data_IF_430582476965
#
_entry.id   IF_430582476965
#
_cell.length_a   1.000
_cell.length_b   1.000
_cell.length_c   1.000
_cell.angle_alpha   90.00
_cell.angle_beta   90.00
_cell.angle_gamma   90.00
#
_symmetry.space_group_name_H-M   'P 1'
#
loop_
_entity.id
_entity.type
_entity.pdbx_description
1 polymer ?
#
# COMPACT_ATOMS: atom_id res chain seq x y z
N UNK A 1 -21.96 -27.80 31.66
CA UNK A 1 -21.40 -27.51 29.96
C UNK A 1 -20.40 -28.36 29.74
N UNK A 2 -20.70 -28.34 28.34
CA UNK A 2 -19.65 -29.03 27.56
C UNK A 2 -18.54 -28.91 27.04
N UNK A 3 -17.41 -29.22 27.57
CA UNK A 3 -16.23 -28.81 27.63
C UNK A 3 -15.14 -30.00 26.51
N UNK A 4 -14.52 -29.20 25.13
CA UNK A 4 -13.63 -30.39 24.55
C UNK A 4 -12.53 -30.36 24.64
N UNK A 5 -11.32 -31.18 25.08
CA UNK A 5 -9.93 -30.46 25.48
C UNK A 5 -9.25 -30.81 25.01
N UNK A 6 -8.45 -30.88 23.27
CA UNK A 6 -7.74 -31.50 22.43
C UNK A 6 -6.56 -30.30 22.01
N UNK A 7 -5.67 -30.72 21.60
CA UNK A 7 -4.10 -30.35 21.32
C UNK A 7 -4.39 -29.18 19.81
N UNK A 8 -5.30 -30.27 19.37
CA UNK A 8 -5.48 -30.31 17.89
C UNK A 8 -6.81 -30.24 17.30
N UNK A 9 -7.49 -29.54 16.35
CA UNK A 9 -8.68 -30.34 15.78
C UNK A 9 -8.43 -29.50 13.74
N UNK A 10 -8.54 -30.53 13.39
CA UNK A 10 -8.22 -31.19 12.17
C UNK A 10 -9.17 -31.36 11.13
N UNK A 11 -9.19 -30.97 10.11
CA UNK A 11 -10.03 -32.01 9.30
C UNK A 11 -9.90 -33.45 8.56
N UNK A 12 -10.61 -34.11 8.60
CA UNK A 12 -10.79 -35.55 8.50
C UNK A 12 -10.57 -35.88 7.15
N UNK A 13 -11.40 -35.00 6.05
CA UNK A 13 -11.15 -34.94 4.89
C UNK A 13 -11.56 -33.63 4.23
N UNK A 14 -11.32 -32.93 3.23
CA UNK A 14 -11.30 -31.65 2.63
C UNK A 14 -10.43 -30.78 3.58
N UNK A 15 -10.79 -29.17 2.68
CA UNK A 15 -9.76 -28.30 3.32
C UNK A 15 -10.25 -27.36 3.88
N UNK A 16 -11.56 -26.92 4.57
CA UNK A 16 -12.10 -26.49 5.21
C UNK A 16 -12.75 -27.20 6.86
N UNK A 17 -12.07 -26.38 7.61
CA UNK A 17 -12.94 -26.75 9.10
C UNK A 17 -13.99 -25.36 9.38
N UNK A 18 -15.27 -25.73 9.41
CA UNK A 18 -15.65 -24.85 10.22
C UNK A 18 -16.50 -24.77 11.84
N UNK A 19 -16.79 -23.91 12.48
CA UNK A 19 -16.15 -23.81 13.86
C UNK A 19 -17.72 -22.30 13.82
N UNK A 20 -19.02 -22.89 14.55
CA UNK A 20 -19.75 -22.36 14.74
C UNK A 20 -20.89 -22.28 13.62
N UNK A 21 -21.72 -21.92 13.65
CA UNK A 21 -23.33 -21.95 12.53
C UNK A 21 -23.28 -20.72 12.59
N UNK A 22 -24.07 -20.20 11.46
CA UNK A 22 -25.04 -18.61 11.07
C UNK A 22 -25.43 -18.01 12.39
N UNK A 23 -24.95 -16.89 12.83
CA UNK A 23 -25.41 -16.47 14.15
C UNK A 23 -24.61 -16.24 15.05
N UNK A 24 -23.64 -17.52 15.17
CA UNK A 24 -23.00 -17.74 16.43
C UNK A 24 -21.77 -16.99 16.73
N UNK A 25 -21.25 -16.77 17.59
CA UNK A 25 -19.83 -15.96 18.32
C UNK A 25 -18.79 -17.03 18.61
N UNK A 26 -17.63 -17.29 18.24
CA UNK A 26 -16.32 -17.96 18.38
C UNK A 26 -15.63 -16.51 19.61
N UNK A 27 -15.84 -17.00 20.34
CA UNK A 27 -14.65 -15.97 21.46
C UNK A 27 -13.97 -16.61 21.81
N UNK A 28 -12.39 -16.19 21.94
CA UNK A 28 -11.11 -16.59 22.34
C UNK A 28 -11.10 -16.02 23.94
N UNK A 29 -10.63 -17.38 24.86
CA UNK A 29 -10.86 -16.65 25.80
C UNK A 29 -9.53 -15.36 26.43
N UNK A 30 -9.77 -14.85 27.20
CA UNK A 30 -8.76 -13.37 28.09
C UNK A 30 -6.96 -14.58 27.96
N UNK A 31 -6.73 -13.59 27.17
CA UNK A 31 -4.88 -13.98 27.50
C UNK A 31 -5.02 -15.01 26.00
N UNK A 32 -5.85 -15.66 25.68
CA UNK A 32 -5.78 -16.27 24.47
C UNK A 32 -5.43 -15.25 22.93
N UNK A 33 -4.63 -15.52 22.14
CA UNK A 33 -4.14 -15.35 20.84
C UNK A 33 -4.53 -16.15 19.92
N UNK A 34 -4.66 -15.29 18.49
CA UNK A 34 -5.12 -15.69 17.38
C UNK A 34 -4.11 -15.36 16.33
N UNK A 35 -3.75 -16.65 15.69
CA UNK A 35 -2.86 -16.32 14.25
C UNK A 35 -3.18 -17.36 13.08
N UNK A 36 -3.35 -16.36 11.91
CA UNK A 36 -3.83 -16.79 10.83
C UNK A 36 -5.42 -17.14 10.80
N UNK A 37 -6.57 -16.69 11.61
CA UNK A 37 -7.97 -16.43 11.60
C UNK A 37 -8.17 -14.95 10.54
N UNK A 38 -9.05 -15.17 9.85
CA UNK A 38 -8.77 -14.03 8.80
C UNK A 38 -8.79 -12.21 9.24
N UNK A 39 -8.51 -11.68 8.58
CA UNK A 39 -8.55 -9.81 9.01
C UNK A 39 -9.98 -9.67 9.59
N UNK A 40 -9.60 -9.10 10.75
CA UNK A 40 -10.87 -7.98 10.88
C UNK A 40 -10.74 -6.99 11.02
N UNK A 41 -10.03 -6.60 9.65
CA UNK A 41 -10.03 -5.13 8.97
C UNK A 41 -8.80 -4.39 9.73
N UNK A 42 -7.82 -4.88 10.21
CA UNK A 42 -7.01 -4.32 11.04
C UNK A 42 -5.54 -4.95 10.90
N UNK A 43 -4.49 -4.38 10.97
CA UNK A 43 -3.21 -5.12 10.31
C UNK A 43 -2.36 -5.10 11.65
N UNK A 44 -1.57 -6.31 11.58
CA UNK A 44 -0.73 -6.58 13.53
C UNK A 44 0.59 -5.77 13.13
N UNK A 45 0.75 -5.07 14.36
CA UNK A 45 1.29 -3.59 14.32
C UNK A 45 2.99 -4.14 14.65
N UNK A 46 3.86 -4.21 14.00
CA UNK A 46 5.55 -4.27 14.72
C UNK A 46 5.85 -3.06 15.67
N UNK A 47 5.59 -3.73 16.56
CA UNK A 47 6.24 -2.50 17.47
C UNK A 47 7.20 -2.03 17.74
N UNK A 48 8.36 -2.58 16.75
CA UNK A 48 9.69 -2.27 16.80
C UNK A 48 9.86 -1.32 15.56
N UNK A 49 10.45 -0.27 15.85
CA UNK A 49 10.40 1.10 14.94
C UNK A 49 10.93 0.72 13.38
N UNK A 50 10.97 0.74 12.46
CA UNK A 50 11.86 0.47 11.35
C UNK A 50 12.71 2.08 11.32
N UNK A 51 14.21 1.71 11.02
CA UNK A 51 15.06 2.88 11.45
C UNK A 51 15.87 2.88 9.77
N UNK A 52 15.48 2.13 8.62
CA UNK A 52 15.92 1.89 7.01
C UNK A 52 15.15 1.59 6.07
N UNK A 53 15.57 1.44 5.10
CA UNK A 53 14.94 1.14 4.03
C UNK A 53 14.05 -0.40 4.21
N UNK A 54 12.68 -0.59 4.15
CA UNK A 54 12.12 -2.08 3.75
C UNK A 54 11.29 -2.61 2.90
N UNK A 55 11.23 -4.06 3.11
CA UNK A 55 10.01 -4.07 2.54
C UNK A 55 8.51 -4.53 3.28
N UNK A 56 7.38 -4.09 2.68
CA UNK A 56 6.20 -4.48 3.86
C UNK A 56 5.50 -5.53 3.17
N UNK A 57 5.23 -6.68 4.56
CA UNK A 57 4.56 -7.43 4.60
C UNK A 57 3.33 -7.39 4.51
N UNK A 58 2.27 -8.13 3.91
CA UNK A 58 0.95 -7.94 3.63
C UNK A 58 0.23 -8.30 5.17
N UNK A 59 -0.33 -7.67 5.64
CA UNK A 59 -1.28 -7.94 6.84
C UNK A 59 -0.59 -7.08 8.16
N UNK A 60 0.30 -6.51 7.67
CA UNK A 60 1.54 -5.16 9.05
C UNK A 60 1.07 -4.41 8.91
N UNK A 61 1.45 -3.18 10.05
CA UNK A 61 1.54 -2.06 10.31
C UNK A 61 3.03 -1.88 10.78
N UNK A 62 3.57 -0.88 9.94
CA UNK A 62 4.87 -0.43 10.79
C UNK A 62 4.78 1.05 11.74
N UNK A 63 5.48 0.61 12.26
CA UNK A 63 6.11 2.58 12.89
C UNK A 63 7.72 2.71 12.08
N UNK A 64 7.84 3.83 11.33
CA UNK A 64 8.82 4.15 10.68
C UNK A 64 8.98 5.47 11.22
N UNK A 65 11.02 5.00 11.52
CA UNK A 65 11.60 6.65 12.29
C UNK A 65 12.55 6.96 11.77
N UNK A 66 12.42 7.87 10.48
CA UNK A 66 12.77 8.91 9.76
C UNK A 66 14.08 9.87 10.39
N UNK A 67 14.02 9.58 11.75
CA UNK A 67 15.15 10.78 12.40
C UNK A 67 16.41 10.68 12.20
N UNK A 68 17.26 10.07 11.25
CA UNK A 68 17.89 9.59 10.76
C UNK A 68 18.46 10.19 9.13
N UNK A 69 17.14 9.78 8.39
CA UNK A 69 16.68 10.07 7.31
C UNK A 69 15.57 9.80 6.29
N UNK A 70 15.56 10.15 5.04
CA UNK A 70 14.34 9.87 4.10
C UNK A 70 14.55 7.87 4.42
N UNK A 71 13.37 7.16 4.35
CA UNK A 71 12.98 6.01 4.66
C UNK A 71 12.22 6.11 3.10
N UNK A 72 12.55 4.51 2.90
CA UNK A 72 11.58 3.95 1.54
C UNK A 72 11.00 2.59 2.31
N UNK A 73 9.64 2.63 2.14
CA UNK A 73 8.81 1.38 2.32
C UNK A 73 8.17 1.05 0.79
N UNK A 74 8.85 -0.14 0.42
CA UNK A 74 8.56 -0.62 -0.25
C UNK A 74 7.32 -1.96 -0.15
N UNK A 75 6.23 -1.56 -0.98
CA UNK A 75 5.39 -2.21 -0.71
C UNK A 75 5.39 -3.72 -1.44
N UNK A 76 4.53 -4.49 -0.57
CA UNK A 76 4.51 -6.08 -1.80
C UNK A 76 4.58 -6.26 -2.75
N UNK A 77 5.24 -6.94 -3.68
CA UNK A 77 5.09 -7.50 -5.04
C UNK A 77 4.09 -7.96 -5.32
N UNK A 78 3.23 -8.10 -6.47
CA UNK A 78 2.44 -9.42 -6.72
C UNK A 78 1.51 -9.09 -5.93
N UNK A 79 0.55 -8.21 -5.27
CA UNK A 79 -0.39 -8.09 -4.32
C UNK A 79 -1.87 -9.02 -4.81
N UNK A 80 -2.68 -9.34 -3.98
CA UNK A 80 -4.19 -9.72 -3.99
C UNK A 80 -5.23 -9.24 -3.52
N UNK A 81 -6.29 -8.85 -4.15
CA UNK A 81 -7.36 -7.94 -3.42
C UNK A 81 -7.94 -8.07 -2.24
N UNK A 82 -7.51 -6.89 -0.99
CA UNK A 82 -7.87 -7.32 0.08
C UNK A 82 -6.42 -6.81 0.94
N UNK A 83 -5.22 -7.01 -0.07
CA UNK A 83 -4.02 -7.01 0.83
C UNK A 83 -3.75 -5.54 1.75
N UNK A 84 -3.57 -5.62 3.06
CA UNK A 84 -3.33 -4.41 3.34
C UNK A 84 -1.68 -4.00 3.88
N UNK A 85 -1.41 -2.83 4.04
CA UNK A 85 -0.57 -2.12 4.99
C UNK A 85 -0.74 -1.11 5.42
N UNK A 86 -0.37 -0.91 6.71
CA UNK A 86 -0.31 0.52 7.77
C UNK A 86 0.93 1.14 7.80
N UNK A 87 1.38 2.13 7.54
CA UNK A 87 2.68 3.20 8.32
C UNK A 87 2.05 3.95 8.78
N UNK A 88 3.15 4.30 9.80
CA UNK A 88 3.07 5.57 10.73
C UNK A 88 4.50 6.38 11.20
N UNK A 89 4.24 7.56 10.96
CA UNK A 89 5.69 8.61 11.16
C UNK A 89 6.02 8.21 12.62
N UNK A 90 6.77 7.79 13.16
CA UNK A 90 7.00 6.96 14.67
C UNK A 90 7.60 8.38 15.54
N UNK A 91 8.17 9.09 14.89
CA UNK A 91 9.34 10.35 15.30
C UNK A 91 8.51 11.72 15.18
N UNK A 92 7.62 11.65 14.27
CA UNK A 92 7.10 13.25 13.68
C UNK A 92 8.28 13.87 13.03
N UNK A 93 8.79 12.91 12.37
CA UNK A 93 10.18 13.44 11.44
C UNK A 93 9.54 13.19 9.68
N UNK A 94 8.43 13.22 9.45
CA UNK A 94 8.42 12.71 7.97
C UNK A 94 8.35 13.98 6.95
N UNK A 95 7.79 15.60 7.65
CA UNK A 95 7.96 16.45 7.22
C UNK A 95 9.47 17.05 6.91
N UNK A 96 10.35 16.84 7.43
CA UNK A 96 12.00 16.87 6.90
C UNK A 96 12.49 15.64 6.37
N UNK A 97 12.38 14.17 6.72
CA UNK A 97 12.36 12.94 6.49
C UNK A 97 11.98 12.21 5.99
N UNK A 98 11.13 12.62 4.68
CA UNK A 98 10.02 12.28 4.03
C UNK A 98 10.10 10.40 4.20
N UNK A 99 8.69 9.47 4.64
CA UNK A 99 9.09 8.26 4.60
C UNK A 99 8.44 8.16 2.88
N UNK A 100 9.16 7.44 1.92
CA UNK A 100 8.63 7.25 0.87
C UNK A 100 7.53 5.82 0.69
N UNK A 101 6.37 5.83 0.25
CA UNK A 101 6.15 4.58 0.21
C UNK A 101 6.55 3.84 -1.71
N UNK A 102 7.07 3.02 -2.09
CA UNK A 102 7.03 2.39 -3.23
C UNK A 102 5.95 1.97 -3.46
N UNK A 103 5.56 1.53 -4.70
CA UNK A 103 4.71 0.69 -4.98
C UNK A 103 4.50 -0.23 -5.48
N UNK A 104 6.31 -0.44 -5.78
CA UNK A 104 6.67 -2.18 -6.00
C UNK A 104 5.84 -2.54 -7.27
N UNK A 105 5.79 -1.64 -8.64
CA UNK A 105 5.62 -1.64 -10.01
C UNK A 105 3.72 -1.94 -10.20
N UNK A 106 3.02 -2.28 -8.90
CA UNK A 106 1.78 -2.41 -8.57
C UNK A 106 1.05 -0.66 -8.99
N UNK A 107 -0.16 -0.45 -8.98
CA UNK A 107 -0.97 1.02 -9.11
C UNK A 107 -0.44 1.54 -7.78
N UNK A 108 -0.41 2.87 -7.77
CA UNK A 108 -0.85 3.75 -6.57
C UNK A 108 -2.14 4.61 -6.70
N UNK A 109 -3.39 4.88 -5.97
CA UNK A 109 -4.16 5.35 -6.43
C UNK A 109 -4.61 5.95 -7.85
N UNK A 110 -4.58 4.47 -8.70
CA UNK A 110 -4.75 4.74 -9.89
C UNK A 110 -3.75 5.10 -10.77
N UNK A 111 -2.36 5.29 -9.96
CA UNK A 111 -1.42 5.99 -11.17
C UNK A 111 -0.44 5.48 -10.81
N UNK A 112 1.15 5.90 -11.55
CA UNK A 112 2.25 5.37 -11.59
C UNK A 112 3.19 5.83 -10.91
N UNK A 113 3.10 6.86 -9.45
CA UNK A 113 3.56 7.46 -8.86
C UNK A 113 3.79 6.94 -7.59
N UNK A 114 4.54 6.81 -6.65
CA UNK A 114 4.74 6.24 -5.02
C UNK A 114 3.90 7.74 -4.54
N UNK A 115 3.37 6.72 -3.08
CA UNK A 115 3.03 7.69 -2.51
C UNK A 115 3.98 7.91 -1.14
N UNK A 116 3.70 8.61 -0.36
CA UNK A 116 5.00 9.67 0.73
C UNK A 116 4.01 9.72 1.94
N UNK A 117 4.50 9.92 3.21
CA UNK A 117 4.07 10.63 4.37
C UNK A 117 5.69 11.72 4.59
N UNK A 118 4.91 13.13 4.35
CA UNK A 118 5.60 14.62 4.28
C UNK A 118 5.13 15.10 4.97
N UNK A 119 4.10 14.98 6.27
CA UNK A 119 4.43 15.55 7.35
C UNK A 119 4.29 14.89 8.87
N UNK A 120 4.71 15.64 9.80
CA UNK A 120 4.71 15.17 10.99
C UNK A 120 3.66 14.01 11.34
N UNK A 121 3.85 13.26 12.07
CA UNK A 121 3.30 12.31 12.64
C UNK A 121 1.53 11.87 11.70
N UNK A 122 2.22 11.37 10.43
CA UNK A 122 1.49 11.47 9.32
C UNK A 122 1.20 9.77 9.43
N UNK A 123 0.26 9.19 9.12
CA UNK A 123 -0.09 7.71 9.09
C UNK A 123 -1.02 7.39 8.28
N UNK A 124 -0.85 6.18 7.47
CA UNK A 124 -1.83 5.79 6.07
C UNK A 124 -1.69 4.18 6.53
N UNK A 125 -3.37 4.08 5.96
CA UNK A 125 -3.52 2.13 5.92
C UNK A 125 -4.14 2.39 4.33
N UNK A 126 -3.01 1.52 3.69
CA UNK A 126 -3.22 1.09 1.95
C UNK A 126 -3.98 -0.28 2.30
N UNK A 127 -4.90 -0.44 1.09
CA UNK A 127 -5.83 -1.64 0.92
C UNK A 127 -5.30 -1.82 -0.98
N UNK A 128 -5.19 -2.98 -1.01
CA UNK A 128 -4.86 -3.06 -2.68
C UNK A 128 -6.10 -3.39 -3.11
N UNK A 129 -6.74 -3.46 -4.14
CA UNK A 129 -8.06 -3.50 -4.51
C UNK A 129 -7.98 -4.01 -5.74
N UNK A 130 -7.39 -3.67 -6.58
CA UNK A 130 -6.98 -4.18 -8.28
C UNK A 130 -5.96 -4.03 -8.92
N UNK A 131 -5.97 -4.11 -10.37
CA UNK A 131 -4.83 -3.67 -11.25
C UNK A 131 -5.26 -2.45 -11.95
N UNK A 132 -6.58 -1.52 -11.69
CA UNK A 132 -6.74 -0.27 -12.23
C UNK A 132 -6.51 0.73 -10.72
N UNK A 133 -6.74 0.47 -10.01
CA UNK A 133 -6.37 1.44 -8.81
C UNK A 133 -5.51 0.96 -8.03
N UNK A 134 -5.15 -0.01 -8.06
CA UNK A 134 -3.56 -0.83 -7.05
C UNK A 134 -3.85 -0.70 -5.30
N UNK A 135 -2.65 0.15 -5.01
CA UNK A 135 -2.91 0.53 -3.55
C UNK A 135 -3.53 1.64 -3.41
N UNK A 136 -4.72 1.74 -2.52
CA UNK A 136 -5.55 2.82 -2.14
C UNK A 136 -4.96 3.45 -0.71
N UNK A 137 -5.41 4.20 -0.05
CA UNK A 137 -5.65 5.17 1.12
C UNK A 137 -6.51 4.56 1.66
N UNK A 138 -6.98 4.54 2.94
CA UNK A 138 -8.53 3.65 3.24
C UNK A 138 -9.19 5.01 4.62
N UNK A 139 -7.91 5.97 5.45
CA UNK A 139 -8.14 6.21 6.39
C UNK A 139 -7.02 7.67 6.35
N UNK A 140 -6.61 7.87 5.33
CA UNK A 140 -6.12 9.11 5.09
C UNK A 140 -6.54 10.36 4.33
N UNK A 141 -6.69 11.36 5.41
CA UNK A 141 -8.07 12.52 5.68
C UNK A 141 -7.13 13.58 4.76
N UNK A 142 -5.56 13.73 4.47
CA UNK A 142 -5.20 14.34 4.27
C UNK A 142 -3.76 13.55 3.89
N UNK A 143 -4.22 13.37 1.96
CA UNK A 143 -3.02 13.10 1.39
C UNK A 143 -2.51 14.30 0.33
N UNK A 144 -1.24 14.53 0.81
CA UNK A 144 -0.53 15.54 0.38
C UNK A 144 0.33 14.94 -0.96
N UNK A 145 -0.40 14.61 -2.28
CA UNK A 145 -0.18 14.53 -3.21
C UNK A 145 -0.33 15.78 -3.84
N UNK A 146 -1.03 17.46 -2.96
CA UNK A 146 -1.61 18.21 -4.16
C UNK A 146 -0.40 19.40 -4.50
N UNK A 147 0.88 19.09 -3.44
CA UNK A 147 2.52 19.88 -3.88
C UNK A 147 2.82 19.03 -5.24
N UNK A 148 2.58 17.97 -5.69
CA UNK A 148 3.46 17.96 -6.84
C UNK A 148 2.71 17.13 -8.27
N UNK A 149 2.00 18.18 -8.65
CA UNK A 149 1.33 18.10 -9.85
C UNK A 149 2.39 17.81 -11.20
N UNK A 150 2.28 16.52 -11.85
CA UNK A 150 2.48 15.84 -12.87
C UNK A 150 1.89 16.28 -13.81
N UNK A 151 2.82 16.50 -15.36
CA UNK A 151 2.14 16.54 -16.55
C UNK A 151 0.93 15.28 -16.76
N UNK A 152 -0.24 15.61 -17.07
CA UNK A 152 -1.05 14.13 -17.16
C UNK A 152 -1.10 14.77 -19.32
N UNK A 153 -1.29 13.22 -19.70
CA UNK A 153 -1.38 13.47 -21.37
C UNK A 153 -2.29 12.20 -21.58
N UNK A 154 -2.71 12.03 -23.01
CA UNK A 154 -3.38 11.29 -23.76
C UNK A 154 -2.26 11.01 -25.16
N UNK A 155 -3.00 9.90 -25.51
CA UNK A 155 -3.01 9.83 -26.69
C UNK A 155 -1.35 8.01 -26.15
N UNK A 156 -1.35 7.51 -27.83
CA UNK A 156 -0.54 6.49 -27.44
C UNK A 156 -0.89 4.74 -26.50
N UNK A 157 -0.03 3.94 -26.41
CA UNK A 157 -0.65 3.01 -25.41
C UNK A 157 0.52 3.37 -24.22
N UNK A 158 -0.57 3.34 -22.89
CA UNK A 158 0.43 4.24 -21.80
C UNK A 158 0.67 2.95 -21.00
N UNK A 159 1.85 2.70 -20.46
CA UNK A 159 2.49 1.78 -20.06
C UNK A 159 3.42 2.58 -18.43
N UNK A 160 3.82 2.17 -17.82
CA UNK A 160 4.36 2.39 -16.07
C UNK A 160 5.32 1.85 -15.89
N UNK A 161 6.84 2.46 -16.13
CA UNK A 161 7.96 1.41 -15.58
C UNK A 161 8.73 2.84 -14.80
N UNK A 162 9.24 2.56 -13.72
CA UNK A 162 9.70 3.12 -12.18
C UNK A 162 8.49 4.07 -11.93
N UNK A 163 9.29 5.10 -12.07
CA UNK A 163 7.96 6.19 -11.80
C UNK A 163 7.76 7.29 -12.62
N UNK A 164 8.06 6.42 -14.25
CA UNK A 164 7.85 6.80 -15.57
C UNK A 164 6.54 6.71 -16.27
N UNK A 165 6.16 7.11 -16.75
CA UNK A 165 4.81 7.16 -17.36
C UNK A 165 5.10 7.52 -19.32
N UNK A 166 5.36 6.29 -19.60
CA UNK A 166 5.68 6.21 -21.18
C UNK A 166 4.08 5.66 -21.95
N UNK A 167 4.07 6.87 -22.47
CA UNK A 167 3.52 6.98 -24.04
C UNK A 167 4.13 5.93 -25.32
N UNK A 168 3.42 5.11 -25.52
CA UNK A 168 3.84 4.65 -26.85
C UNK A 168 3.14 4.73 -28.23
N UNK A 169 4.02 4.74 -29.18
CA UNK A 169 3.16 5.59 -30.52
C UNK A 169 3.48 4.49 -31.71
N UNK A 170 2.80 3.37 -31.74
CA UNK A 170 3.61 2.48 -33.08
C UNK A 170 2.78 2.92 -34.39
N UNK A 171 1.87 4.20 -34.47
CA UNK A 171 1.23 4.29 -35.72
C UNK A 171 1.32 5.79 -35.25
N UNK A 172 0.73 6.59 -36.60
CA UNK A 172 0.41 8.02 -36.37
C UNK A 172 -0.55 8.41 -35.37
N UNK A 173 -0.05 9.32 -34.20
CA UNK A 173 -1.38 9.61 -33.43
C UNK A 173 -0.38 10.63 -32.81
N UNK A 174 -1.91 11.33 -31.40
CA UNK A 174 -1.17 12.70 -30.96
C UNK A 174 -0.59 12.41 -29.89
N UNK A 175 0.18 13.15 -29.27
CA UNK A 175 0.29 13.05 -27.68
C UNK A 175 -0.42 14.49 -27.66
N UNK A 176 -1.04 14.46 -26.73
CA UNK A 176 -2.20 15.64 -25.80
C UNK A 176 -2.02 15.91 -24.79
N UNK A 177 -0.97 16.62 -24.27
CA UNK A 177 -0.94 17.51 -22.57
C UNK A 177 -2.35 17.91 -22.07
N UNK A 178 -2.99 17.26 -21.48
CA UNK A 178 -4.57 17.85 -21.04
C UNK A 178 -4.38 18.19 -19.41
N UNK A 179 -3.13 18.58 -18.95
CA UNK A 179 -2.50 19.36 -17.79
C UNK A 179 -0.99 19.58 -17.78
N UNK A 180 -0.44 20.83 -17.50
CA UNK A 180 1.12 20.74 -17.01
C UNK A 180 0.90 20.60 -15.72
N UNK A 181 2.46 19.63 -15.15
CA UNK A 181 2.84 19.96 -13.99
C UNK A 181 2.90 20.81 -13.47
N UNK A 182 3.22 21.41 -11.90
CA UNK A 182 3.86 22.00 -11.55
C UNK A 182 5.80 21.86 -11.09
N UNK A 183 6.11 22.85 -10.20
CA UNK A 183 7.22 23.13 -10.41
C UNK A 183 7.80 21.65 -9.28
N UNK A 184 7.16 21.93 -8.66
CA UNK A 184 6.91 20.37 -7.29
C UNK A 184 7.52 19.30 -8.04
N UNK A 185 6.20 18.28 -8.80
CA UNK A 185 6.53 17.77 -9.22
C UNK A 185 7.17 17.52 -10.53
N UNK A 186 6.18 17.46 -12.09
CA UNK A 186 7.41 17.48 -13.13
C UNK A 186 6.43 18.55 -14.46
N UNK A 187 7.10 19.35 -15.08
CA UNK A 187 6.46 19.94 -16.29
C UNK A 187 7.30 19.37 -17.80
N UNK A 188 7.99 18.52 -17.52
CA UNK A 188 8.90 17.88 -18.67
C UNK A 188 8.72 16.56 -19.39
N UNK A 189 8.51 16.35 -20.67
CA UNK A 189 8.55 15.48 -21.23
C UNK A 189 9.95 14.97 -22.09
N UNK A 190 10.42 14.34 -22.12
CA UNK A 190 11.17 13.11 -22.59
C UNK A 190 11.00 12.57 -24.10
N UNK A 191 11.52 12.27 -24.95
CA UNK A 191 10.99 11.40 -26.33
C UNK A 191 12.15 10.95 -26.74
N UNK A 192 11.80 9.57 -27.38
CA UNK A 192 12.87 9.03 -28.35
C UNK A 192 12.18 8.90 -29.48
N UNK A 193 13.04 8.93 -30.59
CA UNK A 193 11.96 8.91 -31.98
C UNK A 193 12.82 7.53 -32.30
N UNK A 194 12.46 5.88 -33.15
CA UNK A 194 13.19 5.22 -33.48
C UNK A 194 13.05 5.14 -35.12
#
# INVERSE_FOLDING_TARGET
>A
MSKIEVNTIDVQCGSTLTVGSSGKTVTLATGASQSGFGRTGTVDWCTTAKTGNFTAVNGKGYFVNSTSGAITVTLPSSPSAGDIVAISDYAGTAGTNKITIARNSSKFEGGCNCGALSNNREATTLVYIDGTQGWVSVNDTTQDYTDKEYITATGGTITCSGDYKIHTFTSSGCFQVTSVGNAAGSNKVSYVVV
#
